data_IF_267382455792
#
_entry.id   IF_267382455792
#
_cell.length_a   1.000
_cell.length_b   1.000
_cell.length_c   1.000
_cell.angle_alpha   90.00
_cell.angle_beta   90.00
_cell.angle_gamma   90.00
#
_symmetry.space_group_name_H-M   'P 1'
#
loop_
_entity.id
_entity.type
_entity.pdbx_description
1 polymer ?
#
# COMPACT_ATOMS: atom_id res chain seq x y z
N UNK A 1 9.79 19.37 -0.55
CA UNK A 1 10.91 18.69 -0.25
C UNK A 1 12.51 19.13 -0.89
N UNK A 2 12.62 20.17 -0.88
CA UNK A 2 13.84 20.38 -1.77
C UNK A 2 14.40 21.94 -0.46
N UNK A 3 14.77 21.71 0.73
CA UNK A 3 15.70 22.89 1.37
C UNK A 3 16.70 22.38 1.72
N UNK A 4 17.59 21.68 1.07
CA UNK A 4 18.81 21.09 0.84
C UNK A 4 19.68 20.85 -0.55
N UNK A 5 18.90 20.97 -1.30
CA UNK A 5 19.59 20.61 -2.41
C UNK A 5 19.67 19.20 -3.02
N UNK A 6 19.86 18.53 -2.38
CA UNK A 6 19.98 16.85 -2.54
C UNK A 6 19.21 16.41 -2.62
N UNK A 7 18.90 15.49 -3.52
CA UNK A 7 18.08 14.42 -3.70
C UNK A 7 18.41 12.94 -2.82
N UNK A 8 18.36 12.53 -1.65
CA UNK A 8 18.80 11.90 -1.16
C UNK A 8 18.49 9.95 -2.08
N UNK A 9 19.57 9.49 -2.26
CA UNK A 9 20.10 8.15 -2.82
C UNK A 9 19.72 7.11 -1.75
N UNK A 10 19.49 5.72 -2.04
CA UNK A 10 18.84 4.90 -1.16
C UNK A 10 18.87 4.85 0.11
N UNK A 11 19.64 4.25 0.92
CA UNK A 11 19.45 4.53 2.58
C UNK A 11 19.87 6.02 2.88
N UNK A 12 20.12 6.90 2.36
CA UNK A 12 20.38 8.32 3.10
C UNK A 12 18.92 9.08 3.35
N UNK A 13 18.28 8.52 2.62
CA UNK A 13 16.45 8.98 2.65
C UNK A 13 16.39 9.55 4.18
N UNK A 14 16.45 8.17 4.61
CA UNK A 14 16.07 7.98 6.27
C UNK A 14 16.63 9.51 6.80
N UNK A 15 18.40 9.18 6.73
CA UNK A 15 19.34 9.58 7.18
C UNK A 15 18.95 11.97 7.04
N UNK A 16 18.95 11.73 5.68
CA UNK A 16 18.29 13.35 5.74
C UNK A 16 17.13 13.76 5.97
N UNK A 17 16.19 13.45 6.31
CA UNK A 17 15.01 13.24 7.17
C UNK A 17 15.23 13.50 8.50
N UNK A 18 15.85 12.43 9.09
CA UNK A 18 16.24 12.79 10.34
C UNK A 18 17.01 14.16 10.86
N UNK A 19 17.97 14.00 10.20
CA UNK A 19 18.78 15.76 10.27
C UNK A 19 17.70 17.42 9.90
N UNK A 20 16.80 16.63 9.26
CA UNK A 20 15.99 17.98 9.48
C UNK A 20 14.76 17.91 10.40
N UNK A 21 14.56 16.94 11.15
CA UNK A 21 13.68 16.95 12.17
C UNK A 21 14.72 17.08 13.45
N UNK A 22 16.31 16.72 13.20
CA UNK A 22 16.62 17.13 14.75
C UNK A 22 16.90 18.34 14.46
N UNK A 23 17.18 19.60 12.88
CA UNK A 23 17.71 20.79 13.07
C UNK A 23 16.44 21.40 13.67
N UNK A 24 15.31 20.82 13.37
CA UNK A 24 14.19 21.77 14.12
C UNK A 24 13.76 21.43 15.81
N UNK A 25 14.45 20.56 16.14
CA UNK A 25 13.59 19.81 17.21
C UNK A 25 14.67 19.79 18.22
N UNK A 26 16.08 19.73 17.75
CA UNK A 26 17.02 19.72 18.91
C UNK A 26 17.85 17.85 18.00
N UNK A 27 18.85 17.76 18.53
CA UNK A 27 19.83 16.34 18.29
C UNK A 27 19.18 15.18 18.86
N UNK A 28 18.36 15.47 20.08
CA UNK A 28 18.06 14.10 20.93
C UNK A 28 16.90 13.26 20.06
N UNK A 29 16.28 13.89 19.12
CA UNK A 29 15.19 14.06 18.06
C UNK A 29 15.63 12.47 17.39
N UNK A 30 17.03 12.51 17.01
CA UNK A 30 17.81 11.74 15.73
C UNK A 30 17.56 9.95 16.11
N UNK A 31 17.45 9.48 17.52
CA UNK A 31 17.59 8.36 17.90
C UNK A 31 15.98 7.84 17.83
N UNK A 32 15.08 8.84 18.40
CA UNK A 32 13.81 8.08 18.20
C UNK A 32 13.14 8.50 17.38
N UNK A 33 13.56 9.25 16.30
CA UNK A 33 13.47 8.95 14.33
C UNK A 33 13.56 8.18 13.94
N UNK A 34 14.95 7.50 13.99
CA UNK A 34 15.04 6.36 13.38
C UNK A 34 14.47 5.17 13.75
N UNK A 35 14.22 5.60 15.19
CA UNK A 35 13.36 4.13 15.90
C UNK A 35 11.62 3.80 14.74
N UNK A 36 10.88 4.99 15.15
CA UNK A 36 9.77 5.23 14.92
C UNK A 36 9.83 4.70 13.05
N UNK A 37 10.89 5.41 13.01
CA UNK A 37 10.78 5.21 11.11
C UNK A 37 11.00 3.71 10.86
N UNK A 38 11.99 2.53 11.20
CA UNK A 38 12.41 1.27 10.78
C UNK A 38 10.68 0.75 11.84
N UNK A 39 10.37 1.34 12.46
CA UNK A 39 8.60 0.36 13.20
C UNK A 39 7.36 0.46 12.06
N UNK A 40 7.34 1.43 11.82
CA UNK A 40 6.80 2.08 10.83
C UNK A 40 6.94 1.43 9.07
N UNK A 41 8.27 1.51 8.55
CA UNK A 41 8.66 0.55 7.73
C UNK A 41 8.46 -1.00 7.91
N UNK A 42 8.87 -1.62 8.79
CA UNK A 42 9.16 -2.78 9.07
C UNK A 42 7.40 -3.59 9.51
N UNK A 43 6.20 -2.62 9.84
CA UNK A 43 5.37 -2.86 10.12
C UNK A 43 4.37 -3.04 8.98
N UNK A 44 4.48 -1.95 8.07
CA UNK A 44 4.57 -1.88 6.65
C UNK A 44 4.46 -3.18 6.14
N UNK A 45 5.81 -3.41 5.86
CA UNK A 45 6.33 -4.92 5.13
C UNK A 45 5.93 -6.09 5.58
N UNK A 46 5.80 -5.93 6.62
CA UNK A 46 5.29 -7.86 7.42
C UNK A 46 3.77 -7.47 7.54
N UNK A 47 3.19 -6.22 7.02
CA UNK A 47 1.66 -6.60 6.82
C UNK A 47 1.26 -7.27 5.69
N UNK A 48 2.24 -6.56 4.52
CA UNK A 48 2.31 -7.02 3.03
C UNK A 48 2.73 -8.31 2.66
N UNK A 49 3.77 -8.62 3.18
CA UNK A 49 4.54 -10.07 3.11
C UNK A 49 3.58 -11.14 3.68
N UNK A 50 2.74 -11.10 4.65
CA UNK A 50 2.02 -11.91 5.31
C UNK A 50 0.86 -11.65 4.88
N UNK A 51 0.26 -10.83 4.57
CA UNK A 51 -1.78 -10.01 4.52
C UNK A 51 -1.62 -11.33 2.57
N UNK A 52 -0.93 -10.57 1.61
CA UNK A 52 -1.21 -10.77 0.02
C UNK A 52 -0.92 -11.89 -0.45
N UNK A 53 0.19 -13.13 0.02
CA UNK A 53 0.08 -14.28 -0.36
C UNK A 53 -1.28 -15.64 0.46
N UNK A 54 -1.94 -14.81 1.40
CA UNK A 54 -2.57 -15.92 1.84
C UNK A 54 -4.13 -15.05 1.32
N UNK A 55 -4.59 -13.30 0.72
CA UNK A 55 -5.19 -13.29 0.04
C UNK A 55 -5.29 -13.93 -1.34
N UNK A 56 -4.28 -13.67 -1.94
CA UNK A 56 -3.83 -14.67 -3.39
C UNK A 56 -3.92 -16.16 -3.25
N UNK A 57 -3.74 -16.66 -2.22
CA UNK A 57 -3.92 -18.16 -2.03
C UNK A 57 -5.23 -18.69 -1.97
N UNK A 58 -6.08 -17.32 -0.90
CA UNK A 58 -7.52 -17.52 -1.48
C UNK A 58 -8.31 -17.67 -2.45
N UNK A 59 -7.73 -16.18 -3.46
CA UNK A 59 -8.35 -15.93 -4.69
C UNK A 59 -8.15 -17.27 -5.69
N UNK A 60 -6.94 -17.89 -5.79
CA UNK A 60 -6.83 -19.21 -6.35
C UNK A 60 -7.72 -19.77 -6.17
N UNK A 61 -7.86 -20.44 -5.17
CA UNK A 61 -8.82 -21.46 -4.63
C UNK A 61 -10.07 -21.30 -5.17
N UNK A 62 -10.61 -19.88 -5.26
CA UNK A 62 -12.01 -19.43 -5.57
C UNK A 62 -11.83 -20.02 -6.92
N UNK A 63 -10.86 -18.80 -7.76
CA UNK A 63 -10.72 -19.56 -9.27
C UNK A 63 -10.50 -20.85 -9.64
N UNK A 64 -10.03 -22.05 -8.72
CA UNK A 64 -9.99 -23.08 -9.37
C UNK A 64 -11.29 -24.19 -8.74
N UNK A 65 -12.42 -23.09 -8.36
CA UNK A 65 -14.07 -23.53 -8.51
C UNK A 65 -13.55 -24.87 -7.06
N UNK A 66 -12.77 -24.45 -6.18
CA UNK A 66 -12.67 -25.45 -4.68
C UNK A 66 -14.02 -24.84 -3.52
N UNK A 67 -14.59 -25.51 -3.00
CA UNK A 67 -15.16 -24.51 -2.08
C UNK A 67 -14.68 -24.37 -0.60
N UNK A 68 -14.81 -23.35 -0.42
CA UNK A 68 -14.46 -22.28 1.12
C UNK A 68 -14.65 -23.32 2.08
N UNK A 69 -15.26 -23.93 2.06
CA UNK A 69 -15.62 -25.00 3.29
C UNK A 69 -14.72 -26.27 3.20
N UNK A 70 -13.85 -26.60 2.22
CA UNK A 70 -13.04 -27.78 2.38
C UNK A 70 -11.89 -27.40 3.08
N UNK A 71 -11.73 -28.11 3.81
CA UNK A 71 -10.14 -28.18 5.19
C UNK A 71 -8.90 -27.98 4.28
N UNK A 72 -8.49 -26.08 4.68
CA UNK A 72 -7.58 -25.69 4.09
C UNK A 72 -6.06 -26.77 3.24
N UNK A 73 -6.37 -27.13 2.41
CA UNK A 73 -5.52 -28.18 1.71
C UNK A 73 -4.00 -27.14 1.31
N UNK A 74 -3.65 -27.45 2.58
CA UNK A 74 -1.54 -26.89 2.72
C UNK A 74 -1.40 -25.45 1.46
N UNK A 75 -0.16 -25.23 2.97
CA UNK A 75 -0.17 -23.87 2.83
C UNK A 75 1.12 -23.47 1.36
N UNK A 76 0.91 -24.63 0.15
CA UNK A 76 2.13 -24.27 -0.81
C UNK A 76 1.43 -22.90 -1.82
N UNK A 77 0.47 -23.02 -1.84
CA UNK A 77 0.08 -21.60 -2.63
C UNK A 77 0.67 -20.00 -2.02
N UNK A 78 0.13 -20.29 -0.48
CA UNK A 78 0.54 -19.47 0.52
C UNK A 78 2.02 -19.22 0.11
N UNK A 79 3.07 -20.58 -0.17
CA UNK A 79 4.76 -20.38 0.11
C UNK A 79 5.12 -19.91 -1.45
N UNK A 80 4.43 -20.30 -2.15
CA UNK A 80 4.31 -19.56 -3.39
C UNK A 80 4.54 -18.20 -4.06
N UNK A 81 3.37 -17.36 -3.63
CA UNK A 81 3.08 -16.55 -3.64
C UNK A 81 3.94 -15.20 -2.53
N UNK A 82 4.36 -16.16 -1.54
CA UNK A 82 5.50 -15.63 -0.97
C UNK A 82 6.85 -15.26 -1.25
N UNK A 83 7.23 -16.22 -2.01
CA UNK A 83 8.39 -16.41 -2.79
C UNK A 83 8.28 -15.63 -3.52
N UNK A 84 6.99 -15.80 -4.52
CA UNK A 84 7.37 -14.58 -5.61
C UNK A 84 6.99 -13.05 -5.15
N UNK A 85 6.06 -13.03 -4.32
CA UNK A 85 5.88 -11.31 -3.54
C UNK A 85 7.54 -10.93 -3.18
N UNK A 86 8.33 -11.58 -2.45
CA UNK A 86 9.65 -11.38 -1.73
C UNK A 86 10.61 -11.29 -3.58
N UNK A 87 10.75 -12.30 -4.20
CA UNK A 87 11.00 -11.89 -5.53
C UNK A 87 10.96 -10.38 -6.18
N UNK A 88 9.90 -10.58 -6.11
CA UNK A 88 9.46 -9.17 -6.96
C UNK A 88 9.54 -7.92 -6.28
N UNK A 89 9.35 -8.02 -4.50
CA UNK A 89 10.28 -7.20 -3.85
C UNK A 89 11.52 -6.66 -4.19
N UNK A 90 12.68 -7.79 -4.35
CA UNK A 90 13.97 -7.70 -4.03
C UNK A 90 14.52 -6.85 -5.85
N UNK A 91 13.65 -7.21 -6.68
CA UNK A 91 13.60 -6.84 -8.05
C UNK A 91 13.80 -5.25 -8.19
N UNK A 92 12.20 -4.86 -7.44
CA UNK A 92 11.75 -3.65 -7.43
C UNK A 92 13.29 -2.62 -6.97
N UNK A 93 13.29 -3.18 -5.72
CA UNK A 93 14.16 -2.52 -4.75
C UNK A 93 15.96 -2.67 -5.62
N UNK A 94 15.89 -3.76 -5.96
CA UNK A 94 17.32 -4.00 -7.03
C UNK A 94 17.59 -2.36 -7.74
N UNK A 95 16.29 -2.14 -8.75
CA UNK A 95 15.95 -1.23 -9.96
C UNK A 95 16.15 0.20 -9.35
N UNK A 96 15.67 0.21 -8.07
CA UNK A 96 15.26 1.60 -8.00
C UNK A 96 16.38 2.04 -6.86
N UNK A 97 17.20 1.12 -6.51
CA UNK A 97 18.11 1.39 -4.99
C UNK A 97 19.32 2.65 -4.94
N UNK A 98 19.30 3.41 -6.20
CA UNK A 98 19.85 4.39 -6.12
C UNK A 98 18.89 5.82 -6.37
N UNK A 99 17.69 5.47 -6.61
CA UNK A 99 16.24 6.83 -6.87
C UNK A 99 15.27 6.31 -6.38
N UNK A 100 15.30 6.49 -4.71
CA UNK A 100 14.49 5.60 -4.10
C UNK A 100 12.81 6.95 -3.89
N UNK A 101 13.19 7.93 -4.24
CA UNK A 101 12.06 9.45 -4.17
C UNK A 101 11.32 8.68 -5.26
N UNK A 102 11.83 8.25 -6.60
CA UNK A 102 11.09 8.35 -7.74
C UNK A 102 10.13 7.02 -7.58
N UNK A 103 10.79 5.73 -6.82
CA UNK A 103 9.91 4.78 -6.70
C UNK A 103 8.68 4.84 -6.12
N UNK A 104 9.28 5.73 -4.84
CA UNK A 104 8.09 6.26 -4.08
C UNK A 104 6.92 6.93 -4.87
N UNK A 105 7.36 7.73 -5.52
CA UNK A 105 6.60 8.67 -6.78
C UNK A 105 5.63 7.90 -7.62
N UNK A 106 6.54 6.39 -8.04
CA UNK A 106 5.68 5.76 -9.14
C UNK A 106 5.03 4.75 -8.21
N UNK A 107 5.17 4.45 -6.95
CA UNK A 107 4.01 3.69 -6.22
C UNK A 107 3.32 4.39 -5.91
N UNK A 108 3.09 5.68 -5.52
CA UNK A 108 1.71 6.55 -5.04
C UNK A 108 1.22 6.86 -6.53
N UNK A 109 1.28 7.33 -7.64
CA UNK A 109 0.97 6.76 -8.90
C UNK A 109 0.02 5.75 -9.15
N UNK A 110 0.98 4.80 -9.07
CA UNK A 110 -0.14 3.37 -9.48
C UNK A 110 -0.72 3.35 -8.33
N UNK A 111 -0.93 3.38 -6.87
CA UNK A 111 -1.79 3.56 -5.82
C UNK A 111 -2.51 4.38 -6.24
N UNK A 112 -2.62 5.65 -6.17
CA UNK A 112 -3.93 6.68 -6.79
C UNK A 112 -4.74 6.45 -7.89
N UNK A 113 -4.08 6.06 -9.33
CA UNK A 113 -4.62 5.10 -10.09
C UNK A 113 -5.77 3.82 -10.02
N UNK A 114 -5.26 3.33 -8.75
CA UNK A 114 -5.73 1.58 -8.90
C UNK A 114 -7.18 2.00 -7.72
N UNK A 115 -6.54 2.86 -6.92
CA UNK A 115 -7.62 3.12 -5.71
C UNK A 115 -9.16 3.61 -5.56
N UNK A 116 -9.42 4.11 -7.09
CA UNK A 116 -11.18 4.06 -6.83
C UNK A 116 -11.62 2.98 -7.73
N UNK A 117 -11.36 2.38 -8.29
CA UNK A 117 -11.18 0.45 -8.54
C UNK A 117 -11.25 -0.57 -7.03
N UNK A 118 -10.19 -0.53 -6.58
CA UNK A 118 -10.34 -1.12 -5.25
C UNK A 118 -11.47 -0.61 -4.29
N UNK A 119 -12.00 0.97 -3.95
CA UNK A 119 -12.65 0.88 -3.63
C UNK A 119 -14.28 1.02 -3.70
N UNK A 120 -14.63 0.99 -4.74
CA UNK A 120 -15.58 0.41 -5.72
C UNK A 120 -15.96 -0.98 -5.47
N UNK A 121 -14.89 -1.85 -5.62
CA UNK A 121 -15.13 -2.76 -5.41
C UNK A 121 -15.70 -3.48 -3.70
N UNK A 122 -14.68 -3.05 -2.69
CA UNK A 122 -15.11 -2.91 -1.51
C UNK A 122 -16.34 -2.65 -1.00
N UNK A 123 -16.39 -1.51 -1.42
CA UNK A 123 -18.15 -0.95 -1.84
C UNK A 123 -19.10 -1.63 -1.73
N UNK A 124 -18.96 -2.30 -3.01
CA UNK A 124 -19.79 -3.35 -3.84
C UNK A 124 -19.76 -4.81 -3.01
N UNK A 125 -18.56 -5.11 -2.21
CA UNK A 125 -18.35 -6.47 -1.46
C UNK A 125 -19.34 -6.05 -0.41
N UNK A 126 -18.95 -4.76 0.45
CA UNK A 126 -19.22 -4.77 1.93
C UNK A 126 -21.17 -4.72 1.70
N UNK A 127 -21.47 -4.09 0.77
CA UNK A 127 -23.19 -3.77 0.57
C UNK A 127 -23.88 -4.40 0.12
N UNK A 128 -23.07 -5.63 -0.62
CA UNK A 128 -24.13 -6.49 -1.54
C UNK A 128 -23.55 -8.12 -1.12
N UNK A 129 -22.22 -8.70 -0.92
CA UNK A 129 -22.35 -9.97 -0.95
C UNK A 129 -22.22 -10.25 0.36
N UNK A 130 -22.07 -9.25 1.43
CA UNK A 130 -22.67 -9.50 3.35
C UNK A 130 -24.23 -9.78 3.00
N UNK A 131 -24.27 -11.16 3.52
CA UNK A 131 -25.87 -11.66 3.25
C UNK A 131 -26.37 -10.97 5.16
N UNK A 132 -25.51 -11.17 6.00
CA UNK A 132 -26.20 -10.32 7.27
C UNK A 132 -26.60 -8.91 6.88
N UNK A 133 -27.44 -8.62 7.83
CA UNK A 133 -27.91 -7.13 7.33
C UNK A 133 -27.70 -6.00 9.00
N UNK A 134 -26.87 -7.09 9.95
CA UNK A 134 -26.60 -6.15 10.52
C UNK A 134 -25.16 -5.89 10.50
N UNK A 135 -24.03 -6.79 10.08
CA UNK A 135 -23.02 -6.50 9.21
C UNK A 135 -22.43 -5.18 8.14
N UNK A 136 -23.88 -5.12 7.77
CA UNK A 136 -23.83 -4.45 6.69
C UNK A 136 -23.54 -2.46 7.16
N UNK A 137 -22.92 -1.70 6.45
CA UNK A 137 -22.38 -0.47 7.29
C UNK A 137 -23.39 0.67 7.16
N UNK A 138 -23.99 1.12 8.22
CA UNK A 138 -24.83 2.43 8.65
C UNK A 138 -24.94 3.28 7.04
N UNK A 139 -26.13 3.93 6.97
CA UNK A 139 -25.82 5.01 6.07
C UNK A 139 -24.61 6.21 6.15
N UNK A 140 -24.55 6.41 7.12
CA UNK A 140 -23.42 7.56 7.04
C UNK A 140 -22.17 7.13 6.84
N UNK A 141 -21.99 5.52 7.01
CA UNK A 141 -20.86 4.61 6.80
C UNK A 141 -21.03 4.93 5.04
N UNK A 142 -22.12 4.50 4.60
CA UNK A 142 -21.86 4.48 2.74
C UNK A 142 -22.20 5.59 2.44
N UNK A 143 -21.83 6.94 2.74
CA UNK A 143 -22.44 8.07 2.63
C UNK A 143 -20.26 8.28 2.00
N UNK A 144 -20.12 8.12 3.81
CA UNK A 144 -18.35 8.47 3.96
C UNK A 144 -17.93 7.64 2.68
N UNK A 145 -18.53 6.51 2.38
CA UNK A 145 -17.65 5.49 1.51
C UNK A 145 -17.79 6.06 -0.08
N UNK A 146 -18.98 6.56 -0.18
CA UNK A 146 -19.23 6.87 -1.56
C UNK A 146 -18.21 8.31 -1.82
N UNK A 147 -18.36 9.50 -0.65
CA UNK A 147 -17.85 10.98 -0.81
C UNK A 147 -16.08 10.04 -1.24
N UNK A 148 -15.49 9.50 -0.17
CA UNK A 148 -14.27 9.21 -0.66
C UNK A 148 -13.66 8.10 -1.99
N UNK A 149 -14.76 7.64 -2.50
CA UNK A 149 -14.79 7.18 -4.02
C UNK A 149 -14.65 8.47 -4.95
N UNK A 150 -15.80 9.16 -4.50
CA UNK A 150 -15.61 10.01 -5.66
C UNK A 150 -14.24 11.26 -5.32
N UNK A 151 -13.68 11.57 -4.38
CA UNK A 151 -12.78 12.38 -3.98
C UNK A 151 -11.35 11.41 -4.69
N UNK A 152 -11.25 10.34 -4.61
CA UNK A 152 -10.72 9.49 -5.28
C UNK A 152 -10.61 9.36 -6.70
N UNK A 153 -11.82 9.42 -7.13
CA UNK A 153 -11.53 9.16 -8.64
C UNK A 153 -10.98 10.52 -9.41
N UNK A 154 -11.73 11.70 -8.11
CA UNK A 154 -11.67 12.95 -8.91
C UNK A 154 -10.22 13.42 -8.70
N UNK A 155 -9.59 13.19 -7.99
CA UNK A 155 -8.14 13.23 -7.73
C UNK A 155 -7.00 12.23 -9.20
N UNK A 156 -7.09 11.25 -9.29
CA UNK A 156 -7.16 10.43 -10.18
C UNK A 156 -7.19 11.01 -11.40
N UNK A 157 -8.12 11.58 -11.55
CA UNK A 157 -8.63 12.30 -13.02
C UNK A 157 -7.89 13.28 -13.20
N UNK A 158 -7.49 14.53 -11.59
CA UNK A 158 -6.93 15.37 -11.96
C UNK A 158 -5.38 15.22 -12.10
N UNK A 159 -4.64 13.93 -11.79
CA UNK A 159 -3.21 13.64 -11.52
C UNK A 159 -3.46 13.19 -13.40
N UNK A 160 -4.61 12.44 -14.37
CA UNK A 160 -3.67 12.11 -15.52
C UNK A 160 -3.65 13.30 -16.10
N UNK A 161 -4.93 13.91 -16.22
CA UNK A 161 -4.77 15.82 -16.57
C UNK A 161 -4.02 16.25 -16.89
N UNK A 162 -3.13 16.24 -15.34
CA UNK A 162 -1.89 17.24 -15.20
C UNK A 162 -1.00 16.38 -15.71
N UNK A 163 -0.21 15.23 -15.97
CA UNK A 163 0.64 14.72 -16.65
C UNK A 163 0.56 14.36 -18.15
N UNK A 164 -0.65 14.62 -18.61
CA UNK A 164 -0.64 14.56 -20.14
C UNK A 164 -1.05 15.93 -21.15
N UNK A 165 -1.38 17.18 -20.48
CA UNK A 165 -2.06 17.53 -20.93
C UNK A 165 -1.21 19.03 -20.72
N UNK A 166 -0.39 18.81 -19.43
CA UNK A 166 0.91 20.32 -19.14
C UNK A 166 2.37 19.19 -19.71
#
# INVERSE_FOLDING_TARGET
LNPLGEVPEGAQVAVTLSKLFTTILGEWMYPLFMLVAFFAMFSTSYTVMDGFPRTFGEAWRIIRGQKLDSPQQKPVAYWIFMGFLSISALIVIFVFKNRPVELVLVAGVITFLLSPVYYLLNYYCVTRLIKDKELRPNQINRMLAILGIIAMTFGSIIYIYLQYIK
#
